data_IF_064433633946
#
_entry.id   IF_064433633946
#
_cell.length_a   1.000
_cell.length_b   1.000
_cell.length_c   1.000
_cell.angle_alpha   90.00
_cell.angle_beta   90.00
_cell.angle_gamma   90.00
#
_symmetry.space_group_name_H-M   'P 1'
#
loop_
_entity.id
_entity.type
_entity.pdbx_description
1 polymer ?
#
# COMPACT_ATOMS: atom_id res chain seq x y z
N UNK A 1 -22.53 -18.31 -51.58
CA UNK A 1 -21.55 -18.83 -50.79
C UNK A 1 -21.81 -18.09 -49.40
N UNK A 2 -22.56 -18.47 -48.66
CA UNK A 2 -22.06 -17.80 -47.45
C UNK A 2 -21.08 -18.30 -46.33
N UNK A 3 -20.41 -17.60 -45.93
CA UNK A 3 -19.49 -18.31 -45.20
C UNK A 3 -19.95 -18.12 -43.57
N UNK A 4 -20.47 -19.18 -43.01
CA UNK A 4 -20.85 -18.99 -41.92
C UNK A 4 -19.85 -18.53 -40.41
N UNK A 5 -19.68 -17.87 -40.47
CA UNK A 5 -19.03 -17.51 -38.94
C UNK A 5 -19.17 -18.74 -38.14
N UNK A 6 -18.17 -19.42 -37.53
CA UNK A 6 -18.48 -20.06 -36.58
C UNK A 6 -17.88 -19.48 -35.29
N UNK A 7 -18.89 -19.14 -34.66
CA UNK A 7 -19.33 -18.74 -33.24
C UNK A 7 -18.36 -19.63 -32.26
N UNK A 8 -16.81 -19.23 -31.99
CA UNK A 8 -16.59 -20.73 -30.87
C UNK A 8 -17.12 -20.69 -29.41
N UNK A 9 -18.00 -21.80 -29.39
CA UNK A 9 -18.73 -21.77 -27.96
C UNK A 9 -17.82 -21.90 -26.92
N UNK A 10 -17.44 -21.26 -26.23
CA UNK A 10 -17.13 -20.69 -25.06
C UNK A 10 -17.24 -22.39 -24.30
N UNK A 11 -16.05 -23.00 -23.65
CA UNK A 11 -16.62 -23.90 -23.16
C UNK A 11 -16.62 -23.81 -21.45
N UNK A 12 -17.57 -24.01 -20.90
CA UNK A 12 -17.80 -24.09 -19.25
C UNK A 12 -16.41 -23.95 -18.45
N UNK A 13 -15.60 -24.96 -18.65
CA UNK A 13 -13.66 -24.11 -18.32
C UNK A 13 -13.60 -23.54 -18.56
N UNK A 14 -13.84 -22.65 -19.65
CA UNK A 14 -12.99 -21.33 -20.12
C UNK A 14 -13.55 -20.75 -19.15
N UNK A 15 -15.32 -20.02 -18.51
CA UNK A 15 -15.82 -19.85 -17.92
C UNK A 15 -15.24 -19.74 -16.35
N UNK A 16 -14.90 -20.86 -15.99
CA UNK A 16 -14.52 -21.07 -14.57
C UNK A 16 -12.98 -20.59 -14.66
N UNK A 17 -12.09 -20.83 -15.79
CA UNK A 17 -11.02 -20.37 -15.85
C UNK A 17 -10.93 -19.15 -15.50
N UNK A 18 -11.93 -17.85 -16.32
CA UNK A 18 -11.45 -16.69 -16.44
C UNK A 18 -11.52 -16.16 -14.96
N UNK A 19 -12.70 -17.02 -14.27
CA UNK A 19 -12.89 -16.37 -13.28
C UNK A 19 -12.24 -16.54 -11.67
N UNK A 20 -11.43 -17.91 -12.12
CA UNK A 20 -10.46 -17.95 -11.21
C UNK A 20 -8.95 -17.36 -11.33
N UNK A 21 -8.84 -16.84 -12.76
CA UNK A 21 -7.36 -15.45 -13.02
C UNK A 21 -8.10 -14.86 -12.19
N UNK A 22 -9.12 -14.04 -12.68
CA UNK A 22 -10.03 -12.50 -11.98
C UNK A 22 -9.91 -12.64 -10.44
N UNK A 23 -10.13 -13.40 -9.66
CA UNK A 23 -9.75 -13.99 -8.52
C UNK A 23 -8.43 -13.88 -7.98
N UNK A 24 -7.60 -14.84 -8.92
CA UNK A 24 -6.39 -14.97 -8.05
C UNK A 24 -5.88 -13.12 -8.40
N UNK A 25 -6.43 -12.10 -9.47
CA UNK A 25 -5.74 -11.24 -9.32
C UNK A 25 -6.41 -10.03 -8.40
N UNK A 26 -7.34 -10.62 -7.94
CA UNK A 26 -7.99 -9.60 -7.22
C UNK A 26 -7.18 -10.11 -5.81
N UNK A 27 -7.08 -11.01 -5.11
CA UNK A 27 -5.98 -11.73 -3.96
C UNK A 27 -4.75 -11.26 -4.04
N UNK A 28 -4.21 -10.86 -5.27
CA UNK A 28 -2.45 -10.62 -5.27
C UNK A 28 -2.66 -9.70 -5.52
N UNK A 29 -3.56 -8.02 -5.98
CA UNK A 29 -3.56 -6.96 -5.59
C UNK A 29 -4.07 -6.58 -4.22
N UNK A 30 -4.76 -7.04 -3.40
CA UNK A 30 -5.36 -7.04 -2.33
C UNK A 30 -4.10 -7.23 -1.32
N UNK A 31 -3.35 -8.35 -1.67
CA UNK A 31 -2.09 -8.88 -0.34
C UNK A 31 -1.06 -8.30 -0.71
N UNK A 32 -0.90 -7.68 -2.01
CA UNK A 32 0.59 -7.13 -2.19
C UNK A 32 1.27 -5.69 -1.48
N UNK A 33 0.27 -5.17 -0.99
CA UNK A 33 0.82 -4.00 -0.03
C UNK A 33 1.31 -3.97 1.16
N UNK A 34 0.42 -5.26 1.92
CA UNK A 34 0.55 -6.45 3.03
C UNK A 34 1.86 -7.05 2.94
N UNK A 35 2.21 -7.86 2.01
CA UNK A 35 3.03 -8.45 1.75
C UNK A 35 4.92 -7.72 1.30
N UNK A 36 4.52 -6.37 1.22
CA UNK A 36 5.56 -5.79 0.95
C UNK A 36 5.83 -5.18 2.11
N UNK A 37 4.47 -4.49 3.15
CA UNK A 37 4.92 -4.29 4.57
C UNK A 37 5.45 -5.10 4.97
N UNK A 38 5.29 -6.42 5.14
CA UNK A 38 5.52 -7.57 5.79
C UNK A 38 7.51 -7.86 5.89
N UNK A 39 7.73 -8.08 4.32
CA UNK A 39 9.46 -8.01 4.02
C UNK A 39 10.15 -7.26 4.72
N UNK A 40 9.51 -5.21 4.31
CA UNK A 40 10.14 -4.35 4.88
C UNK A 40 10.52 -4.15 6.43
N UNK A 41 9.07 -4.19 7.03
CA UNK A 41 9.22 -4.47 8.26
C UNK A 41 10.18 -5.61 8.81
N UNK A 42 10.17 -6.48 8.32
CA UNK A 42 10.67 -7.51 8.82
C UNK A 42 12.03 -7.30 8.86
N UNK A 43 12.38 -6.61 7.72
CA UNK A 43 13.91 -6.04 7.75
C UNK A 43 14.29 -4.83 8.68
N UNK A 44 13.27 -3.90 9.01
CA UNK A 44 13.28 -3.05 10.00
C UNK A 44 13.35 -3.90 11.57
N UNK A 45 12.99 -5.27 11.87
CA UNK A 45 13.14 -5.59 12.97
C UNK A 45 14.21 -6.28 12.85
N UNK A 46 15.43 -6.08 12.20
CA UNK A 46 16.56 -6.77 12.37
C UNK A 46 17.81 -5.60 13.03
N UNK A 47 16.87 -4.50 13.73
CA UNK A 47 17.53 -3.83 14.06
C UNK A 47 16.89 -3.96 15.49
N UNK A 48 18.20 -3.54 16.62
CA UNK A 48 17.91 -4.28 17.89
C UNK A 48 17.11 -3.29 19.09
N UNK A 49 16.43 -2.38 18.40
CA UNK A 49 15.56 -1.85 18.87
C UNK A 49 13.91 -2.15 18.78
N UNK A 50 13.66 -3.01 17.85
CA UNK A 50 12.14 -2.91 17.44
C UNK A 50 12.24 -5.00 17.31
N UNK A 51 11.50 -5.75 18.42
CA UNK A 51 11.06 -6.78 18.87
C UNK A 51 9.76 -7.34 18.78
N UNK A 52 9.71 -8.80 17.66
CA UNK A 52 8.40 -9.25 17.92
C UNK A 52 7.73 -10.15 19.35
N UNK A 53 7.49 -9.65 19.77
CA UNK A 53 7.44 -10.74 21.17
C UNK A 53 6.08 -11.08 20.87
N UNK A 54 6.37 -12.27 20.28
CA UNK A 54 5.24 -13.73 19.65
C UNK A 54 5.70 -14.82 19.84
N UNK A 55 5.38 -16.21 20.42
CA UNK A 55 5.52 -17.10 20.34
C UNK A 55 5.77 -17.99 19.13
N UNK A 56 4.82 -18.00 18.22
CA UNK A 56 4.79 -18.44 17.20
C UNK A 56 5.26 -17.37 15.64
N UNK A 57 5.53 -18.09 14.61
CA UNK A 57 5.78 -17.18 13.19
C UNK A 57 4.11 -16.86 12.63
N UNK A 58 3.10 -17.59 13.36
CA UNK A 58 1.64 -17.02 12.96
C UNK A 58 1.57 -16.18 13.77
N UNK A 59 1.89 -16.07 14.66
CA UNK A 59 1.12 -14.84 15.98
C UNK A 59 2.05 -13.61 15.42
N UNK A 60 3.15 -13.86 14.57
CA UNK A 60 4.08 -12.84 14.27
C UNK A 60 3.41 -12.21 13.04
N UNK A 61 3.76 -12.66 12.23
CA UNK A 61 2.53 -12.69 10.80
C UNK A 61 1.05 -11.67 11.29
N UNK A 62 0.40 -12.82 11.94
CA UNK A 62 -0.84 -11.64 12.61
C UNK A 62 -0.89 -10.24 13.67
N UNK A 63 0.05 -10.08 14.52
CA UNK A 63 0.51 -9.14 15.20
C UNK A 63 0.83 -8.06 14.04
N UNK A 64 1.91 -8.21 12.84
CA UNK A 64 1.77 -7.13 11.90
C UNK A 64 1.03 -6.71 11.17
N UNK A 65 0.04 -7.92 10.62
CA UNK A 65 -1.26 -7.70 9.88
C UNK A 65 -2.43 -6.72 10.80
N UNK A 66 -2.61 -6.79 12.23
CA UNK A 66 -2.99 -5.85 12.80
C UNK A 66 -2.13 -4.66 12.82
N UNK A 67 -0.97 -4.60 13.00
CA UNK A 67 -0.28 -2.98 12.89
C UNK A 67 -0.84 -2.64 11.66
N UNK A 68 -0.61 -3.54 11.01
CA UNK A 68 -0.43 -2.90 9.13
C UNK A 68 -2.14 -2.14 9.10
N UNK A 69 -3.14 -2.98 9.33
CA UNK A 69 -4.29 -2.66 9.18
C UNK A 69 -4.80 -1.30 9.88
N UNK A 70 -4.40 -1.39 11.05
CA UNK A 70 -4.57 0.00 12.00
C UNK A 70 -3.94 0.98 11.20
N UNK A 71 -2.23 0.80 10.77
CA UNK A 71 -1.86 2.13 9.97
C UNK A 71 -2.53 2.13 8.73
N UNK A 72 -3.22 1.52 8.41
CA UNK A 72 -4.06 1.91 6.88
C UNK A 72 -4.87 2.82 7.14
N UNK A 73 -6.01 1.99 8.63
CA UNK A 73 -7.07 2.83 8.56
C UNK A 73 -6.08 4.61 9.37
N UNK A 74 -5.27 4.40 9.88
CA UNK A 74 -4.98 6.10 10.70
C UNK A 74 -4.52 6.79 9.34
N UNK A 75 -3.87 6.45 8.54
CA UNK A 75 -3.40 6.98 7.16
C UNK A 75 -4.58 7.49 6.34
N UNK A 76 -5.72 6.67 5.88
CA UNK A 76 -7.12 6.95 5.48
C UNK A 76 -7.72 8.35 6.00
N UNK A 77 -7.89 8.25 7.34
CA UNK A 77 -8.56 8.99 7.94
C UNK A 77 -7.93 10.15 7.79
N UNK A 78 -6.45 9.99 7.86
CA UNK A 78 -5.60 11.74 8.25
C UNK A 78 -5.69 12.34 7.35
N UNK A 79 -5.73 11.34 5.83
CA UNK A 79 -5.28 12.11 4.53
C UNK A 79 -6.69 12.56 4.02
N UNK A 80 -7.79 11.96 4.58
CA UNK A 80 -9.21 13.03 4.52
C UNK A 80 -9.20 13.93 4.83
N UNK A 81 -9.04 13.58 6.18
CA UNK A 81 -8.89 15.57 7.23
C UNK A 81 -7.74 16.10 6.65
N UNK A 82 -6.41 16.12 6.01
CA UNK A 82 -5.60 16.47 5.41
C UNK A 82 -6.15 17.53 4.17
N UNK A 83 -6.57 16.51 3.64
CA UNK A 83 -7.38 16.99 2.36
C UNK A 83 -8.70 18.06 2.01
N UNK A 84 -9.18 17.72 3.22
CA UNK A 84 -10.38 18.90 3.49
C UNK A 84 -9.66 19.91 4.39
N UNK A 85 -8.98 20.32 5.06
CA UNK A 85 -8.38 21.36 6.02
C UNK A 85 -7.42 22.00 4.87
N UNK A 86 -6.19 21.57 3.82
CA UNK A 86 -5.31 21.75 3.29
C UNK A 86 -6.03 22.19 1.64
N UNK A 87 -7.19 22.30 1.24
CA UNK A 87 -8.31 23.17 0.52
C UNK A 87 -7.51 23.54 -0.87
N UNK A 88 -7.36 22.45 -1.53
CA UNK A 88 -6.86 22.96 -3.23
C UNK A 88 -6.01 23.35 -3.65
N UNK A 89 -5.03 24.00 -2.92
CA UNK A 89 -4.04 24.77 -3.31
C UNK A 89 -2.73 23.61 -4.29
N UNK A 90 -3.11 23.27 -5.54
CA UNK A 90 -1.95 22.15 -5.89
C UNK A 90 -0.78 23.14 -5.99
N UNK A 91 0.16 23.05 -4.96
CA UNK A 91 1.81 23.82 -4.68
C UNK A 91 2.41 22.76 -4.03
N UNK A 92 3.72 22.48 -4.63
CA UNK A 92 4.90 21.93 -3.93
C UNK A 92 4.87 22.13 -2.33
N UNK A 93 4.47 23.27 -2.13
CA UNK A 93 4.78 24.07 -0.80
C UNK A 93 3.56 23.23 0.64
N UNK A 94 2.49 23.18 -0.48
CA UNK A 94 1.62 22.42 0.19
C UNK A 94 1.77 20.95 0.74
N UNK A 95 2.18 20.43 -0.66
CA UNK A 95 2.95 18.75 -0.65
C UNK A 95 3.52 18.53 0.34
N UNK A 96 4.80 19.37 0.42
CA UNK A 96 5.99 19.47 1.43
C UNK A 96 5.42 19.72 2.99
N UNK A 97 4.53 20.40 3.18
CA UNK A 97 3.73 20.42 4.44
C UNK A 97 2.45 19.22 4.53
N UNK A 98 1.92 19.04 3.70
CA UNK A 98 0.99 17.49 4.18
C UNK A 98 2.23 16.54 4.40
N UNK A 99 3.69 16.62 3.73
CA UNK A 99 4.42 15.08 4.29
C UNK A 99 5.06 15.67 5.37
N UNK A 100 5.10 16.36 6.03
CA UNK A 100 5.66 17.26 7.39
C UNK A 100 4.93 16.53 8.31
N UNK A 101 3.27 17.06 8.20
CA UNK A 101 2.35 16.39 8.50
C UNK A 101 2.23 14.82 8.80
N UNK A 102 1.83 14.67 8.12
CA UNK A 102 1.99 12.72 7.87
C UNK A 102 3.11 12.50 8.61
N UNK A 103 4.54 12.49 8.71
CA UNK A 103 5.74 12.38 9.22
C UNK A 103 5.61 12.10 10.74
N UNK A 104 4.90 14.04 11.23
CA UNK A 104 4.10 13.81 12.82
C UNK A 104 2.95 13.18 13.09
N UNK A 105 2.72 12.63 12.83
CA UNK A 105 1.27 12.06 12.40
C UNK A 105 2.18 10.45 12.59
N UNK A 106 2.53 9.80 11.77
CA UNK A 106 3.43 9.01 11.99
C UNK A 106 3.80 8.33 12.98
N UNK A 107 4.85 9.51 13.24
CA UNK A 107 5.56 9.41 14.56
C UNK A 107 4.63 9.62 16.17
N UNK A 108 3.58 9.84 16.54
CA UNK A 108 2.57 9.81 17.06
C UNK A 108 2.02 8.44 17.16
N UNK A 109 1.55 8.39 15.84
CA UNK A 109 0.90 7.10 15.51
C UNK A 109 1.97 5.57 16.77
N UNK A 110 3.02 5.48 16.30
CA UNK A 110 4.08 4.82 16.28
C UNK A 110 4.27 4.56 17.83
N UNK A 111 4.40 6.37 18.81
CA UNK A 111 4.43 6.32 19.77
C UNK A 111 3.75 5.79 20.35
N UNK A 112 2.42 6.12 20.46
CA UNK A 112 1.37 6.02 21.17
C UNK A 112 1.04 4.08 20.54
N UNK A 113 1.42 3.45 19.92
CA UNK A 113 1.11 2.11 19.76
C UNK A 113 2.38 1.60 20.28
N UNK A 114 3.09 2.27 20.47
CA UNK A 114 4.71 1.52 21.24
C UNK A 114 4.12 1.08 22.71
N UNK A 115 3.29 2.21 23.38
CA UNK A 115 2.69 2.23 24.79
C UNK A 115 1.22 1.08 24.76
N UNK A 116 0.41 0.89 24.24
CA UNK A 116 -0.45 0.23 23.74
C UNK A 116 -0.39 -1.47 23.83
N UNK A 117 1.08 -1.95 22.69
CA UNK A 117 0.48 -2.94 22.21
C UNK A 117 2.07 -3.83 22.95
N UNK A 118 1.87 -4.98 23.54
CA UNK A 118 2.79 -6.09 23.75
C UNK A 118 3.12 -6.93 22.66
N UNK A 119 2.93 -6.83 21.42
CA UNK A 119 3.01 -7.64 20.26
C UNK A 119 4.17 -7.11 19.67
N UNK A 120 4.67 -5.94 19.53
CA UNK A 120 5.89 -5.30 18.89
C UNK A 120 5.99 -4.68 19.48
N UNK A 121 7.56 -4.59 20.19
CA UNK A 121 7.54 -4.09 21.31
C UNK A 121 9.03 -3.03 20.59
N UNK A 122 8.75 -1.73 20.50
CA UNK A 122 9.57 -0.72 20.28
C UNK A 122 10.38 -0.02 21.03
N UNK A 123 11.82 0.27 21.24
CA UNK A 123 12.58 0.83 22.49
C UNK A 123 12.64 2.31 21.15
N UNK A 124 13.05 3.21 22.30
CA UNK A 124 13.15 4.51 22.25
C UNK A 124 13.69 5.09 20.87
N UNK A 125 14.90 4.50 20.73
CA UNK A 125 15.36 5.19 18.69
C UNK A 125 14.51 3.96 18.19
N UNK A 126 14.00 2.86 17.75
CA UNK A 126 12.86 2.32 17.23
C UNK A 126 11.86 2.95 16.86
N UNK A 127 11.05 3.87 17.44
CA UNK A 127 10.29 4.97 17.21
C UNK A 127 10.41 5.62 15.56
N UNK A 128 11.72 6.21 15.74
CA UNK A 128 11.50 7.47 15.05
C UNK A 128 12.13 6.35 13.81
N UNK A 129 12.59 5.12 14.02
CA UNK A 129 12.83 4.08 12.61
C UNK A 129 11.57 3.39 11.92
N UNK A 130 10.85 3.36 12.49
CA UNK A 130 9.43 2.52 12.37
C UNK A 130 8.78 3.64 11.63
N UNK A 131 8.66 5.29 12.21
CA UNK A 131 7.76 6.86 11.83
C UNK A 131 8.45 6.76 10.29
N UNK A 132 9.96 6.84 10.36
CA UNK A 132 10.75 7.08 8.93
C UNK A 132 10.04 5.82 7.74
N UNK A 133 10.01 5.14 8.58
CA UNK A 133 9.72 3.52 7.60
C UNK A 133 8.53 3.96 6.76
N UNK A 134 7.38 4.38 7.62
CA UNK A 134 6.32 4.12 7.33
C UNK A 134 5.90 5.84 6.63
N UNK A 135 6.44 6.41 6.58
CA UNK A 135 6.56 7.90 6.11
C UNK A 135 7.32 7.51 5.06
N UNK A 136 8.40 6.70 4.55
CA UNK A 136 8.95 6.20 3.07
C UNK A 136 7.93 5.72 2.46
N UNK A 137 7.15 4.60 3.01
CA UNK A 137 6.20 3.60 2.59
C UNK A 137 5.29 4.99 2.04
N UNK A 138 4.47 5.64 2.91
CA UNK A 138 3.77 6.41 1.96
C UNK A 138 3.67 7.47 0.87
N UNK A 139 5.27 8.09 1.00
CA UNK A 139 6.04 9.16 -0.09
C UNK A 139 5.69 7.81 -1.37
N UNK A 140 6.30 6.36 -1.33
CA UNK A 140 6.07 5.83 -2.51
C UNK A 140 5.04 5.22 -3.13
N UNK A 141 3.99 5.30 -2.09
CA UNK A 141 2.66 4.94 -2.31
C UNK A 141 2.38 6.61 -3.12
N UNK A 142 2.59 7.29 -2.50
CA UNK A 142 2.44 9.05 -3.77
C UNK A 142 2.54 9.23 -4.42
N UNK A 143 3.52 8.31 -4.93
CA UNK A 143 4.72 8.75 -6.15
C UNK A 143 3.87 7.47 -7.42
N UNK A 144 3.50 6.76 -6.49
CA UNK A 144 2.49 5.39 -7.67
C UNK A 144 1.78 6.13 -8.37
N UNK A 145 0.60 6.53 -8.06
CA UNK A 145 -0.23 7.39 -9.08
C UNK A 145 -0.03 8.14 -9.72
N UNK A 146 1.21 9.19 -9.68
CA UNK A 146 1.46 10.26 -10.88
C UNK A 146 2.12 9.31 -11.80
N UNK A 147 3.43 8.34 -11.65
CA UNK A 147 3.73 7.36 -12.58
C UNK A 147 3.28 6.71 -13.51
N UNK A 148 2.00 5.86 -13.00
CA UNK A 148 0.72 5.34 -13.33
C UNK A 148 0.42 5.99 -14.40
N UNK A 149 0.28 7.16 -14.31
CA UNK A 149 -0.89 8.31 -15.13
C UNK A 149 0.17 8.50 -16.18
N UNK A 150 1.29 8.93 -16.05
CA UNK A 150 2.48 9.14 -17.15
C UNK A 150 2.74 8.18 -18.08
N UNK A 151 3.08 6.46 -17.18
CA UNK A 151 2.84 5.66 -18.26
C UNK A 151 1.65 5.13 -18.88
N UNK A 152 0.78 5.63 -18.24
CA UNK A 152 -0.99 5.18 -19.17
C UNK A 152 -1.46 6.09 -20.43
N UNK A 153 -0.48 7.48 -19.91
CA UNK A 153 0.08 8.45 -21.04
C UNK A 153 0.43 8.59 -22.31
N UNK A 154 1.35 7.63 -21.61
CA UNK A 154 2.72 7.59 -22.95
C UNK A 154 2.22 6.17 -23.48
N UNK A 155 1.80 5.31 -22.89
CA UNK A 155 1.04 4.00 -23.61
C UNK A 155 -0.52 4.48 -25.06
N UNK A 156 -1.21 5.26 -24.16
CA UNK A 156 -2.34 5.51 -25.24
C UNK A 156 -1.70 6.50 -26.49
N UNK A 157 -0.83 7.52 -26.24
CA UNK A 157 -0.18 8.09 -27.34
C UNK A 157 0.36 7.49 -28.26
N UNK A 158 1.18 5.78 -27.90
CA UNK A 158 1.97 5.47 -28.78
C UNK A 158 0.55 4.54 -29.73
N UNK A 159 -0.62 3.99 -29.10
CA UNK A 159 -1.42 3.84 -29.41
C UNK A 159 -2.18 4.81 -30.72
N UNK A 160 -2.57 5.67 -30.33
CA UNK A 160 -3.33 6.58 -31.31
C UNK A 160 -1.96 6.90 -32.17
N UNK A 161 -0.71 6.83 -32.27
CA UNK A 161 0.37 7.50 -33.38
C UNK A 161 0.70 6.00 -34.16
N UNK A 162 -0.20 4.58 -33.52
CA UNK A 162 0.05 3.05 -34.57
C UNK A 162 -0.90 3.39 -35.49
N UNK A 163 -2.29 3.89 -34.94
CA UNK A 163 -3.31 3.89 -35.50
C UNK A 163 -4.10 4.84 -36.48
N UNK A 164 -3.04 6.22 -36.54
CA UNK A 164 -2.90 7.43 -37.51
C UNK A 164 -1.84 7.19 -38.46
#
# INVERSE_FOLDING_TARGET
>A
MSKKNKKEKYSTGDHVFAILIVFLMFVFIISSPFLIFLGVFKFVSLFPYISINTTSTFDSVLALFKFFFLTVVVVGVVDIVFSQILMKKKGPFNFALEAVLMFVVFYLYVLIYSFNSQDIVIRDTGVLWVSLFLFILYLLFALVYPVSKRIYGLMMKKIQDKNN
#
